data_IF_321659283613
#
_entry.id   IF_321659283613
#
_cell.length_a   1.000
_cell.length_b   1.000
_cell.length_c   1.000
_cell.angle_alpha   90.00
_cell.angle_beta   90.00
_cell.angle_gamma   90.00
#
_symmetry.space_group_name_H-M   'P 1'
#
loop_
_entity.id
_entity.type
_entity.pdbx_description
1 polymer ?
#
# COMPACT_ATOMS: atom_id res chain seq x y z
N UNK A 1 -0.68 21.14 19.61
CA UNK A 1 -0.06 19.77 20.16
C UNK A 1 1.28 19.37 18.99
N UNK A 2 2.47 19.32 19.26
CA UNK A 2 3.29 19.30 18.04
C UNK A 2 3.35 17.64 17.51
N UNK A 3 3.31 17.11 16.52
CA UNK A 3 2.98 16.28 15.73
C UNK A 3 4.05 14.80 15.64
N UNK A 4 4.59 14.04 16.87
CA UNK A 4 5.61 13.41 16.99
C UNK A 4 5.46 12.66 15.94
N UNK A 5 6.56 11.91 15.35
CA UNK A 5 6.21 10.72 14.35
C UNK A 5 6.17 9.56 15.98
N UNK A 6 5.57 8.60 15.59
CA UNK A 6 5.49 6.86 15.88
C UNK A 6 6.59 6.62 15.84
N UNK A 7 7.23 5.76 16.95
CA UNK A 7 8.47 5.22 17.03
C UNK A 7 8.11 3.88 16.56
N UNK A 8 9.51 2.99 15.70
CA UNK A 8 8.97 1.48 15.13
C UNK A 8 9.48 0.37 16.43
N UNK A 9 10.07 0.62 17.24
CA UNK A 9 9.88 -0.45 18.30
C UNK A 9 8.88 -1.22 19.27
N UNK A 10 7.42 -0.46 19.07
CA UNK A 10 6.81 -0.68 20.12
C UNK A 10 5.27 -1.39 18.95
N UNK A 11 5.20 -2.40 18.90
CA UNK A 11 4.10 -3.44 18.06
C UNK A 11 3.84 -4.30 18.65
N UNK A 12 2.30 -4.82 17.67
CA UNK A 12 2.04 -6.24 18.21
C UNK A 12 1.23 -7.06 16.80
N UNK A 13 1.57 -7.90 16.82
CA UNK A 13 1.18 -9.13 15.50
C UNK A 13 0.35 -9.75 15.48
N UNK A 14 -0.95 -9.72 15.26
CA UNK A 14 -1.89 -10.57 15.76
C UNK A 14 -2.04 -11.59 14.13
N UNK A 15 -2.10 -12.99 14.31
CA UNK A 15 -2.37 -13.96 13.18
C UNK A 15 -3.22 -14.69 13.41
N UNK A 16 -4.68 -15.10 12.94
CA UNK A 16 -5.33 -15.59 13.18
C UNK A 16 -5.97 -15.62 14.50
N UNK A 17 -5.96 -14.38 15.47
CA UNK A 17 -6.59 -14.92 16.87
C UNK A 17 -5.37 -14.80 17.98
N UNK A 18 -4.16 -14.99 17.71
CA UNK A 18 -3.15 -15.44 18.22
C UNK A 18 -1.96 -14.56 18.22
N UNK A 19 -1.82 -13.93 19.55
CA UNK A 19 -0.48 -12.99 19.57
C UNK A 19 1.06 -13.67 19.10
N UNK A 20 1.75 -13.07 17.97
CA UNK A 20 3.16 -13.88 17.90
C UNK A 20 4.08 -12.85 18.06
N UNK A 21 5.29 -13.22 18.90
CA UNK A 21 6.32 -12.31 18.91
C UNK A 21 7.13 -12.45 17.81
N UNK A 22 7.65 -10.97 17.45
CA UNK A 22 8.40 -11.03 16.65
C UNK A 22 9.34 -9.84 16.63
N UNK A 23 11.06 -9.45 16.10
CA UNK A 23 12.26 -8.42 16.78
C UNK A 23 11.87 -7.68 15.46
N UNK A 24 10.97 -8.39 14.11
CA UNK A 24 10.90 -6.90 12.99
C UNK A 24 9.56 -7.56 12.20
N UNK A 25 8.76 -6.67 12.22
CA UNK A 25 7.80 -6.72 10.78
C UNK A 25 8.77 -6.12 9.75
N UNK A 26 8.30 -6.23 8.38
CA UNK A 26 9.01 -5.50 7.07
C UNK A 26 7.68 -6.25 6.12
N UNK A 27 8.11 -5.73 4.79
CA UNK A 27 7.28 -5.94 3.76
C UNK A 27 5.45 -5.65 3.56
N UNK A 28 5.00 -5.21 4.49
CA UNK A 28 4.09 -4.59 4.68
C UNK A 28 3.47 -3.45 3.57
N UNK A 29 4.05 -3.39 2.66
CA UNK A 29 3.68 -2.26 1.03
C UNK A 29 2.69 -3.07 0.69
N UNK A 30 1.54 -1.90 0.33
CA UNK A 30 0.45 -2.26 -0.64
C UNK A 30 1.23 -1.76 -2.02
N UNK A 31 1.15 -2.70 -3.31
CA UNK A 31 1.29 -2.39 -4.79
C UNK A 31 0.26 -2.26 -5.66
N UNK A 32 -0.26 -1.40 -5.53
CA UNK A 32 -1.37 -1.31 -7.08
C UNK A 32 -0.52 -1.19 -8.09
N UNK A 33 -1.01 -1.90 -9.22
CA UNK A 33 -0.64 -1.84 -10.61
C UNK A 33 -2.03 -1.46 -11.47
N UNK A 34 -1.86 -0.15 -11.98
CA UNK A 34 -3.41 0.44 -12.25
C UNK A 34 -2.87 -0.33 -13.80
N UNK A 35 -3.98 -0.40 -14.23
CA UNK A 35 -3.96 -1.20 -15.54
C UNK A 35 -4.48 -0.22 -17.03
N UNK A 36 -3.68 0.69 -17.58
CA UNK A 36 -3.63 1.54 -18.84
C UNK A 36 -4.83 1.44 -20.10
N UNK A 37 -5.74 1.45 -19.73
CA UNK A 37 -6.79 1.19 -20.99
C UNK A 37 -6.29 2.25 -22.18
N UNK A 38 -6.35 1.44 -23.50
CA UNK A 38 -6.02 1.92 -24.54
C UNK A 38 -6.95 1.37 -25.74
N UNK A 39 -7.72 2.84 -26.00
CA UNK A 39 -8.46 3.04 -27.25
C UNK A 39 -7.83 3.01 -28.09
N UNK A 40 -8.19 2.31 -29.45
CA UNK A 40 -7.74 2.70 -31.01
C UNK A 40 -7.89 4.26 -31.70
N UNK A 41 -9.12 4.55 -31.10
CA UNK A 41 -9.93 5.84 -31.80
C UNK A 41 -9.95 7.57 -30.81
N UNK A 42 -9.01 6.86 -29.98
CA UNK A 42 -8.72 8.00 -29.13
C UNK A 42 -7.90 9.44 -29.94
N UNK A 43 -8.04 10.64 -30.14
CA UNK A 43 -6.98 11.47 -30.24
C UNK A 43 -6.33 11.95 -29.82
N UNK A 44 -6.00 11.48 -28.30
CA UNK A 44 -5.26 12.16 -27.04
C UNK A 44 -4.68 11.11 -26.85
N UNK A 45 -2.94 10.98 -26.42
CA UNK A 45 -1.81 10.17 -26.15
C UNK A 45 -2.18 10.23 -24.81
N UNK A 46 -3.23 9.35 -24.07
CA UNK A 46 -3.40 9.46 -22.46
C UNK A 46 -3.77 8.38 -22.20
N UNK A 47 -3.05 7.68 -21.57
CA UNK A 47 -2.88 6.77 -20.53
C UNK A 47 -4.00 7.20 -19.26
N UNK A 48 -4.94 6.58 -19.58
CA UNK A 48 -6.24 6.82 -18.57
C UNK A 48 -5.47 5.56 -17.62
N UNK A 49 -5.56 5.73 -16.59
CA UNK A 49 -5.51 4.81 -15.32
C UNK A 49 -6.92 4.73 -15.70
N UNK A 50 -7.23 3.30 -15.44
CA UNK A 50 -8.64 3.28 -14.37
C UNK A 50 -8.49 3.41 -13.22
N UNK A 51 -9.79 4.21 -13.40
CA UNK A 51 -10.36 3.98 -11.87
C UNK A 51 -10.03 3.19 -11.01
N UNK A 52 -9.22 3.56 -9.99
CA UNK A 52 -9.22 2.62 -8.34
C UNK A 52 -10.31 2.65 -7.24
#
# INVERSE_FOLDING_TARGET
MADYPLPNFHFMVEWGGARIGFTRVRNLAMSNSPMAIRHGASPEYSNANAPT
#
